data_IF_179962575699
#
_entry.id   IF_179962575699
#
_cell.length_a   1.000
_cell.length_b   1.000
_cell.length_c   1.000
_cell.angle_alpha   90.00
_cell.angle_beta   90.00
_cell.angle_gamma   90.00
#
_symmetry.space_group_name_H-M   'P 1'
#
loop_
_entity.id
_entity.type
_entity.pdbx_description
1 polymer ?
#
# COMPACT_ATOMS: atom_id res chain seq x y z
N UNK A 1 -13.41 3.16 5.43
CA UNK A 1 -12.12 2.00 4.10
C UNK A 1 -13.76 1.26 3.91
N UNK A 2 -13.97 0.97 2.54
CA UNK A 2 -14.59 0.11 2.05
C UNK A 2 -14.01 -1.28 1.69
N UNK A 3 -13.46 -1.84 2.90
CA UNK A 3 -13.00 -3.39 2.46
C UNK A 3 -13.95 -4.16 2.28
N UNK A 4 -13.64 -4.25 0.96
CA UNK A 4 -14.56 -5.60 0.22
C UNK A 4 -14.35 -6.78 0.50
N UNK A 5 -14.68 -8.04 1.02
CA UNK A 5 -13.86 -9.17 1.29
C UNK A 5 -13.97 -10.08 0.15
N UNK A 6 -13.13 -9.41 -0.47
CA UNK A 6 -12.73 -10.19 -2.13
C UNK A 6 -11.17 -10.52 -1.94
N UNK A 7 -10.76 -11.29 -3.25
CA UNK A 7 -9.46 -11.27 -3.11
C UNK A 7 -8.33 -9.97 -3.33
N UNK A 8 -9.01 -8.99 -3.52
CA UNK A 8 -8.39 -7.73 -4.17
C UNK A 8 -9.30 -6.43 -2.09
N UNK A 9 -9.49 -6.45 -1.03
CA UNK A 9 -9.23 -5.59 -0.21
C UNK A 9 -9.02 -4.43 -0.67
N UNK A 10 -9.52 -3.46 -0.15
CA UNK A 10 -8.87 -2.12 -0.12
C UNK A 10 -8.27 -1.82 1.34
N UNK A 11 -6.87 -1.25 0.89
CA UNK A 11 -5.97 -1.23 2.08
C UNK A 11 -6.44 0.35 2.81
N UNK A 12 -7.23 0.20 4.49
CA UNK A 12 -7.14 1.59 4.83
C UNK A 12 -6.09 2.63 4.36
N UNK A 13 -5.93 3.84 3.97
CA UNK A 13 -4.97 4.56 4.05
C UNK A 13 -4.72 5.57 4.85
N UNK A 14 -3.71 6.14 5.07
CA UNK A 14 -3.05 7.13 6.34
C UNK A 14 -4.43 8.02 7.00
N UNK A 15 -4.30 8.38 8.09
CA UNK A 15 -5.77 8.65 8.91
C UNK A 15 -5.39 10.35 8.78
N UNK A 16 -6.50 11.59 8.78
CA UNK A 16 -5.99 12.89 8.44
C UNK A 16 -5.45 12.89 10.20
N UNK A 17 -3.95 13.86 10.09
CA UNK A 17 -3.25 14.19 10.89
C UNK A 17 -2.09 13.90 10.73
N UNK A 18 -1.74 13.20 9.24
CA UNK A 18 -0.52 12.57 8.88
C UNK A 18 0.03 11.73 9.03
N UNK A 19 -0.92 10.31 9.03
CA UNK A 19 -0.70 8.63 9.91
C UNK A 19 -0.21 7.86 8.72
N UNK A 20 0.52 7.28 8.51
CA UNK A 20 1.29 6.39 7.44
C UNK A 20 -0.20 5.51 7.07
N UNK A 21 0.33 5.22 5.84
CA UNK A 21 -0.06 4.21 4.96
C UNK A 21 -0.14 2.98 5.18
N UNK A 22 -1.60 2.13 4.97
CA UNK A 22 -1.11 0.01 5.39
C UNK A 22 -0.14 -0.13 4.19
N UNK A 23 0.43 -1.30 4.60
CA UNK A 23 1.48 -1.70 3.65
C UNK A 23 0.52 -2.78 3.24
N UNK A 24 0.86 -3.03 1.99
CA UNK A 24 0.10 -3.86 0.81
C UNK A 24 0.07 -5.59 1.82
N UNK A 25 -0.90 -6.60 1.16
CA UNK A 25 -0.99 -7.68 1.84
C UNK A 25 -0.60 -8.82 0.76
N UNK A 26 -0.49 -10.22 0.69
CA UNK A 26 0.04 -11.05 -0.24
C UNK A 26 -0.87 -12.37 0.65
N UNK A 27 -1.90 -13.11 -0.29
CA UNK A 27 -2.23 -14.21 -0.58
C UNK A 27 -1.51 -15.15 -1.06
N UNK A 28 -0.90 -16.59 -0.78
CA UNK A 28 -0.40 -17.08 -1.75
C UNK A 28 -0.73 -18.35 -2.67
N UNK A 29 -2.69 -18.60 -2.36
CA UNK A 29 -3.19 -19.88 -2.30
C UNK A 29 -4.60 -18.58 -3.04
N UNK A 30 -5.23 -18.10 -4.07
CA UNK A 30 -4.63 -18.08 -5.67
C UNK A 30 -3.18 -16.78 -5.60
N UNK A 31 -2.70 -16.99 -5.66
CA UNK A 31 -1.04 -15.85 -5.73
C UNK A 31 -1.92 -14.34 -6.03
N UNK A 32 -2.12 -13.33 -4.82
CA UNK A 32 -2.88 -12.13 -4.84
C UNK A 32 -1.86 -11.52 -3.73
N UNK A 33 -1.76 -10.51 -4.62
CA UNK A 33 -0.76 -9.37 -4.23
C UNK A 33 -1.34 -8.06 -4.30
N UNK A 34 -0.94 -6.83 -3.24
CA UNK A 34 -1.29 -5.45 -3.18
C UNK A 34 -0.67 -4.21 -3.06
N UNK A 35 -0.99 -3.37 -3.72
CA UNK A 35 -0.04 -1.94 -3.58
C UNK A 35 -0.10 -1.26 -1.78
N UNK A 36 0.60 -0.85 -1.61
CA UNK A 36 0.31 0.20 -0.35
C UNK A 36 -0.19 0.73 -0.22
N UNK A 37 -1.12 1.58 0.40
CA UNK A 37 -2.40 2.36 0.76
C UNK A 37 -1.34 4.24 0.67
N UNK A 38 -2.03 4.98 0.35
CA UNK A 38 -1.41 6.41 0.54
C UNK A 38 -1.79 6.67 1.85
N UNK A 39 -0.74 7.44 2.15
CA UNK A 39 -0.42 8.40 3.60
C UNK A 39 -1.28 9.33 3.72
N UNK A 40 -1.81 9.48 4.73
CA UNK A 40 -2.87 10.73 5.59
C UNK A 40 -2.24 12.22 5.30
N UNK A 41 -3.17 12.92 4.42
CA UNK A 41 -2.30 14.31 4.67
C UNK A 41 -2.80 15.21 6.28
N UNK A 42 -2.11 16.14 6.39
CA UNK A 42 -1.92 16.96 7.39
C UNK A 42 -1.61 18.27 7.33
N UNK A 43 -2.66 19.41 7.84
CA UNK A 43 -2.85 20.74 7.64
C UNK A 43 -1.77 21.12 8.61
N UNK A 44 -1.20 20.99 9.67
CA UNK A 44 -0.61 21.48 10.52
C UNK A 44 0.66 20.98 10.90
N UNK A 45 1.46 20.05 10.31
CA UNK A 45 2.48 18.93 10.37
C UNK A 45 2.73 18.44 9.21
N UNK A 46 2.99 17.84 8.75
CA UNK A 46 3.79 16.77 7.80
C UNK A 46 3.09 15.69 7.61
N UNK A 47 3.22 15.48 5.96
CA UNK A 47 1.99 14.77 5.87
C UNK A 47 2.47 12.83 6.08
N UNK A 48 1.77 12.34 6.10
CA UNK A 48 1.76 10.44 6.37
C UNK A 48 2.88 9.75 5.34
N UNK A 49 3.68 8.91 5.30
CA UNK A 49 4.36 8.27 4.31
C UNK A 49 3.27 6.83 4.30
N UNK A 50 3.60 6.96 2.45
CA UNK A 50 3.19 5.63 1.87
C UNK A 50 3.32 4.60 2.49
N UNK A 51 2.40 3.69 2.37
CA UNK A 51 2.48 2.26 2.72
C UNK A 51 3.19 1.53 1.68
N UNK A 52 4.43 0.55 1.81
CA UNK A 52 4.99 -0.30 0.93
C UNK A 52 3.97 -1.46 0.17
N UNK A 53 4.91 -1.93 -1.27
CA UNK A 53 3.71 -2.43 -2.00
C UNK A 53 3.98 -4.34 -1.49
N UNK A 54 3.30 -4.88 -1.76
CA UNK A 54 3.83 -6.22 -1.69
C UNK A 54 4.28 -6.73 -2.91
N UNK A 55 4.62 -8.09 -3.07
CA UNK A 55 5.60 -8.54 -4.65
C UNK A 55 5.13 -8.31 -5.52
N UNK A 56 5.58 -7.70 -6.59
CA UNK A 56 5.37 -7.45 -7.34
C UNK A 56 3.94 -6.11 -8.06
N UNK A 57 3.74 -5.88 -6.82
CA UNK A 57 3.09 -4.13 -6.93
C UNK A 57 3.59 -2.89 -6.25
N UNK A 58 3.01 -2.06 -6.82
CA UNK A 58 3.80 -0.63 -6.29
C UNK A 58 3.62 -0.18 -4.84
N UNK A 59 4.46 1.08 -4.36
CA UNK A 59 3.94 1.35 -2.97
C UNK A 59 2.86 2.62 -3.15
N UNK A 60 2.20 2.44 -1.82
CA UNK A 60 1.50 3.81 -2.16
C UNK A 60 2.62 5.05 -2.11
N UNK A 61 1.36 6.37 -2.31
CA UNK A 61 2.03 7.72 -2.45
C UNK A 61 1.77 8.34 -0.75
N UNK A 62 3.08 9.66 -0.67
CA UNK A 62 3.02 10.05 0.74
C UNK A 62 1.72 11.17 1.13
N UNK A 63 1.68 11.71 2.02
CA UNK A 63 0.21 12.61 2.08
C UNK A 63 0.39 14.04 2.57
N UNK A 64 0.43 14.77 1.58
CA UNK A 64 0.06 16.23 1.91
C UNK A 64 0.86 16.97 2.96
N UNK A 65 1.04 18.01 3.11
CA UNK A 65 1.48 18.60 4.88
C UNK A 65 2.37 19.17 4.61
N UNK A 66 2.64 20.11 5.51
CA UNK A 66 3.90 21.37 5.60
C UNK A 66 5.06 20.86 5.00
N UNK A 67 5.54 19.60 5.20
CA UNK A 67 6.22 18.36 4.43
C UNK A 67 5.32 17.64 3.77
N UNK A 68 5.71 17.19 2.59
CA UNK A 68 4.85 15.86 1.89
C UNK A 68 5.65 14.26 2.95
N UNK A 69 5.12 13.70 3.04
CA UNK A 69 5.13 12.42 3.62
C UNK A 69 5.85 11.65 1.91
N UNK A 70 7.19 10.69 2.44
CA UNK A 70 7.43 9.79 1.76
C UNK A 70 6.46 8.80 1.03
N UNK A 71 6.80 8.40 -0.10
CA UNK A 71 6.27 7.05 -0.80
C UNK A 71 6.66 6.11 -0.33
N UNK A 72 5.87 5.13 -0.55
CA UNK A 72 6.02 3.79 -0.14
C UNK A 72 7.22 2.87 -1.02
N UNK A 73 7.73 2.27 -0.63
CA UNK A 73 9.08 1.61 -1.11
C UNK A 73 8.06 0.46 -2.07
N UNK A 74 8.11 0.18 -3.43
CA UNK A 74 7.51 -0.79 -4.23
C UNK A 74 8.29 -2.48 -3.90
N UNK A 75 7.26 -3.39 -3.86
CA UNK A 75 7.40 -4.91 -3.51
C UNK A 75 8.27 -5.49 -4.48
N UNK A 76 9.31 -6.17 -4.07
CA UNK A 76 10.42 -7.01 -4.89
C UNK A 76 9.49 -7.56 -6.47
N UNK A 77 10.35 -7.84 -7.20
CA UNK A 77 9.29 -8.34 -8.06
C UNK A 77 9.08 -10.07 -7.94
N UNK A 78 8.03 -10.49 -8.73
CA UNK A 78 7.38 -11.95 -8.62
C UNK A 78 7.32 -12.78 -9.88
N UNK A 79 8.13 -13.79 -9.54
CA UNK A 79 7.41 -14.81 -10.76
C UNK A 79 7.16 -15.87 -10.48
N UNK A 80 6.47 -16.42 -10.40
CA UNK A 80 5.75 -18.19 -10.80
C UNK A 80 5.98 -18.54 -11.72
N UNK A 81 6.63 -20.08 -12.09
CA UNK A 81 7.23 -20.99 -12.90
C UNK A 81 6.38 -21.96 -12.75
N UNK A 82 5.03 -22.54 -13.22
CA UNK A 82 4.16 -24.10 -12.64
C UNK A 82 4.89 -24.74 -14.14
N UNK A 83 4.65 -25.80 -13.96
CA UNK A 83 4.97 -27.22 -15.36
C UNK A 83 3.57 -27.88 -14.88
N UNK A 84 2.84 -27.86 -16.34
CA UNK A 84 1.14 -28.75 -16.42
C UNK A 84 1.82 -30.31 -16.75
N UNK A 85 0.88 -30.95 -15.95
CA UNK A 85 1.54 -32.48 -16.23
C UNK A 85 0.45 -32.76 -17.26
#
# INVERSE_FOLDING_TARGET
AFTGAGMCPSIPGGLAGGGSGGAGYELWLPPTFSGGSGGGSFNSGDGGDGGNGARGCGGGGGGAGVAGGLGGRGGDGFVLITVLA
#
